data_IF_474107444643
#
_entry.id   IF_474107444643
#
_cell.length_a   1.000
_cell.length_b   1.000
_cell.length_c   1.000
_cell.angle_alpha   90.00
_cell.angle_beta   90.00
_cell.angle_gamma   90.00
#
_symmetry.space_group_name_H-M   'P 1'
#
loop_
_entity.id
_entity.type
_entity.pdbx_description
1 polymer ?
#
# COMPACT_ATOMS: atom_id res chain seq x y z
N UNK A 1 -13.95 15.79 11.99
CA UNK A 1 -14.98 16.20 11.86
C UNK A 1 -16.23 14.90 11.27
N UNK A 2 -17.08 14.73 12.22
CA UNK A 2 -18.26 13.44 12.15
C UNK A 2 -18.42 13.22 10.63
N UNK A 3 -18.69 11.70 10.46
CA UNK A 3 -19.32 11.30 9.04
C UNK A 3 -20.48 10.29 9.97
N UNK A 4 -21.85 10.48 10.12
CA UNK A 4 -22.76 10.04 10.28
C UNK A 4 -23.52 8.85 8.86
N UNK A 5 -23.35 7.44 9.97
CA UNK A 5 -23.43 6.24 9.35
C UNK A 5 -24.77 5.41 10.12
N UNK A 6 -25.86 5.67 9.40
CA UNK A 6 -27.17 4.96 9.35
C UNK A 6 -27.99 5.21 11.52
N UNK A 7 -26.97 4.66 12.17
CA UNK A 7 -27.49 4.79 13.82
C UNK A 7 -26.35 5.64 14.47
N UNK A 8 -25.52 6.09 14.04
CA UNK A 8 -23.89 6.63 14.95
C UNK A 8 -23.27 7.54 14.03
N UNK A 9 -22.47 8.41 15.16
CA UNK A 9 -21.16 9.16 14.32
C UNK A 9 -19.92 8.89 15.14
N UNK A 10 -19.21 8.90 13.51
CA UNK A 10 -18.01 7.90 13.77
C UNK A 10 -17.16 9.40 13.46
N UNK A 11 -16.28 8.95 14.87
CA UNK A 11 -15.34 10.57 14.46
C UNK A 11 -14.17 10.37 13.49
N UNK A 12 -14.14 11.37 11.95
CA UNK A 12 -13.15 10.57 11.38
C UNK A 12 -11.88 11.80 11.48
N UNK A 13 -10.28 10.75 11.39
CA UNK A 13 -10.57 9.75 10.48
C UNK A 13 -10.90 8.06 11.48
N UNK A 14 -11.52 7.17 10.50
CA UNK A 14 -12.37 5.88 11.40
C UNK A 14 -11.46 5.36 12.31
N UNK A 15 -11.08 5.55 13.44
CA UNK A 15 -10.28 4.29 14.01
C UNK A 15 -10.20 3.17 13.37
N UNK A 16 -9.16 2.92 12.77
CA UNK A 16 -9.09 1.60 11.27
C UNK A 16 -7.91 1.97 10.69
N UNK A 17 -6.85 2.07 10.56
CA UNK A 17 -5.93 2.76 9.59
C UNK A 17 -5.94 2.04 8.31
N UNK A 18 -5.93 2.56 7.21
CA UNK A 18 -5.93 2.38 5.61
C UNK A 18 -5.09 0.57 5.53
N UNK A 19 -5.35 -0.28 5.84
CA UNK A 19 -4.98 -1.61 5.51
C UNK A 19 -4.43 -1.34 4.23
N UNK A 20 -3.52 -1.37 3.58
CA UNK A 20 -3.15 -0.78 2.18
C UNK A 20 -2.10 -2.77 2.24
N UNK A 21 -3.29 -3.66 1.72
CA UNK A 21 -2.63 -4.65 1.56
C UNK A 21 -2.30 -5.42 0.57
N UNK A 22 -1.57 -4.63 -0.21
CA UNK A 22 -0.97 -4.27 -1.62
C UNK A 22 -0.29 -5.60 -1.84
N UNK A 23 0.00 -6.30 -2.66
CA UNK A 23 1.01 -7.77 -2.59
C UNK A 23 1.79 -7.09 -3.72
N UNK A 24 2.91 -7.30 -3.64
CA UNK A 24 4.15 -6.86 -4.50
C UNK A 24 3.45 -6.76 -6.50
N UNK A 25 2.97 -8.31 -6.50
CA UNK A 25 2.18 -8.89 -7.48
C UNK A 25 1.20 -7.52 -8.05
N UNK A 26 0.43 -7.49 -7.24
CA UNK A 26 -0.74 -6.16 -7.69
C UNK A 26 -0.14 -4.87 -8.02
N UNK A 27 1.17 -4.15 -6.89
CA UNK A 27 1.65 -3.06 -7.97
C UNK A 27 2.08 -3.15 -8.78
N UNK A 28 3.46 -4.68 -9.09
CA UNK A 28 3.50 -4.76 -10.88
C UNK A 28 2.29 -4.48 -11.60
N UNK A 29 1.17 -5.26 -11.52
CA UNK A 29 0.39 -5.33 -12.54
C UNK A 29 -0.03 -3.17 -13.17
N UNK A 30 -0.52 -2.95 -11.84
CA UNK A 30 -0.73 -1.31 -11.39
C UNK A 30 0.07 -0.12 -12.17
N UNK A 31 1.23 -0.87 -11.97
CA UNK A 31 2.35 -0.29 -12.61
C UNK A 31 3.05 -0.37 -14.19
N UNK A 32 1.84 -1.08 -14.98
CA UNK A 32 1.81 -1.91 -16.13
C UNK A 32 2.97 -2.69 -16.54
N UNK A 33 3.57 -3.85 -15.05
CA UNK A 33 4.37 -4.81 -15.43
C UNK A 33 3.82 -5.84 -15.79
N UNK A 34 4.43 -6.59 -16.00
CA UNK A 34 3.51 -8.04 -17.03
C UNK A 34 4.30 -9.11 -16.20
N UNK A 35 5.22 -8.95 -15.03
CA UNK A 35 5.66 -10.02 -14.34
C UNK A 35 6.50 -8.72 -12.96
N UNK A 36 6.04 -9.82 -11.95
CA UNK A 36 6.42 -9.57 -10.56
C UNK A 36 7.67 -9.27 -10.20
N UNK A 37 8.60 -10.49 -11.37
CA UNK A 37 10.24 -10.70 -10.63
C UNK A 37 11.12 -9.22 -11.82
N UNK A 38 10.55 -8.91 -12.76
CA UNK A 38 10.89 -7.76 -13.92
C UNK A 38 10.80 -6.51 -12.95
N UNK A 39 9.83 -6.45 -12.38
CA UNK A 39 9.51 -5.11 -11.51
C UNK A 39 10.10 -5.43 -10.48
N UNK A 40 10.51 -6.30 -9.20
CA UNK A 40 11.20 -6.26 -8.40
C UNK A 40 12.47 -5.94 -8.64
N UNK A 41 13.28 -6.53 -9.74
CA UNK A 41 14.54 -6.02 -9.99
C UNK A 41 14.91 -5.19 -10.38
N UNK A 42 13.82 -4.16 -11.00
CA UNK A 42 13.58 -2.59 -11.78
C UNK A 42 13.54 -1.92 -10.23
N UNK A 43 12.94 -2.56 -9.58
CA UNK A 43 12.98 -1.63 -8.23
C UNK A 43 14.07 -1.57 -7.37
N UNK A 44 14.65 -2.84 -7.58
CA UNK A 44 15.58 -2.68 -6.14
C UNK A 44 16.85 -1.68 -7.51
N UNK A 45 16.98 -1.89 -8.50
CA UNK A 45 17.78 -0.82 -8.80
C UNK A 45 17.68 0.27 -8.76
N UNK A 46 16.30 0.59 -9.12
CA UNK A 46 16.37 2.01 -8.92
C UNK A 46 16.20 2.85 -7.13
N UNK A 47 15.64 1.79 -6.74
CA UNK A 47 15.49 2.69 -5.49
C UNK A 47 15.97 1.51 -3.78
N UNK A 48 17.35 1.05 -4.46
CA UNK A 48 17.79 0.10 -3.58
C UNK A 48 17.28 -1.06 -2.82
N UNK A 49 16.17 -0.66 -2.60
CA UNK A 49 15.44 -1.50 -1.75
C UNK A 49 14.57 -2.54 -2.73
N UNK A 50 13.91 -3.60 -1.80
CA UNK A 50 13.08 -4.87 -2.16
C UNK A 50 11.46 -3.50 -2.19
N UNK A 51 10.67 -3.96 -3.03
CA UNK A 51 8.96 -3.63 -3.46
C UNK A 51 8.64 -4.20 -2.00
N UNK A 52 8.91 -5.48 -1.67
CA UNK A 52 8.18 -6.01 0.12
C UNK A 52 8.45 -5.22 0.90
N UNK A 53 10.01 -4.66 1.09
CA UNK A 53 10.59 -3.70 2.51
C UNK A 53 10.02 -2.19 2.39
N UNK A 54 9.54 -1.90 1.32
CA UNK A 54 9.65 -0.86 1.04
C UNK A 54 7.84 -0.38 2.09
N UNK A 55 6.80 -1.25 1.08
CA UNK A 55 5.82 -1.36 1.85
C UNK A 55 6.07 -2.18 3.38
N UNK A 56 6.78 -2.84 4.20
CA UNK A 56 7.36 -2.86 5.20
C UNK A 56 7.46 -2.07 6.18
N UNK A 57 8.25 -0.55 5.41
CA UNK A 57 8.90 0.30 5.78
C UNK A 57 7.65 1.37 5.75
N UNK A 58 6.62 1.48 4.95
CA UNK A 58 6.00 2.26 5.19
C UNK A 58 4.60 2.67 6.25
N UNK A 59 4.65 1.78 7.26
CA UNK A 59 3.83 1.81 8.44
C UNK A 59 4.51 2.83 9.74
N UNK A 60 6.02 3.26 9.81
CA UNK A 60 6.22 3.52 11.00
C UNK A 60 6.59 5.11 10.82
N UNK A 61 5.80 5.51 9.85
CA UNK A 61 5.83 7.11 10.05
C UNK A 61 4.33 7.64 10.71
#
# INVERSE_FOLDING_TARGET
>A
MYQAFGTGFQSYPPKGGYKFNLTVNEVAYRVGFSSHAYFSKCFRKEFGVTPKEFVRGIMKL
#
